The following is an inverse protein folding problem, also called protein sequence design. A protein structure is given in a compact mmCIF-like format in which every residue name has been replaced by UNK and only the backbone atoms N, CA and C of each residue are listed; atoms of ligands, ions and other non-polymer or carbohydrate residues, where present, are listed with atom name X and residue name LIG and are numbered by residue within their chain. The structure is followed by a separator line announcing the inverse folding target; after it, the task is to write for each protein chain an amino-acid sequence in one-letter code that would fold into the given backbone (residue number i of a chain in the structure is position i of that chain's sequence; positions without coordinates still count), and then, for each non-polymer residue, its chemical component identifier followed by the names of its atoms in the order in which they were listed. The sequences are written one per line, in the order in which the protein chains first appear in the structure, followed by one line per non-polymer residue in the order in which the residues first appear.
data_IF_664424581754
#
_entry.id   IF_664424581754
#
_cell.length_a   1.000
_cell.length_b   1.000
_cell.length_c   1.000
_cell.angle_alpha   90.00
_cell.angle_beta   90.00
_cell.angle_gamma   90.00
#
_symmetry.space_group_name_H-M   'P 1'
#
loop_
_entity.id
_entity.type
_entity.pdbx_description
1 polymer ?
#
# COMPACT_ATOMS: atom_id res chain seq x y z
N UNK A 1 -21.79 -44.93 6.04
CA UNK A 1 -22.24 -44.11 5.44
C UNK A 1 -22.36 -42.77 5.68
N UNK A 2 -22.94 -42.11 6.93
CA UNK A 2 -23.61 -40.88 7.14
C UNK A 2 -22.18 -40.10 7.75
N UNK A 3 -21.28 -41.25 8.52
CA UNK A 3 -19.76 -40.40 8.69
C UNK A 3 -18.81 -39.81 7.83
N UNK A 4 -18.88 -40.62 6.50
CA UNK A 4 -18.03 -40.24 5.32
C UNK A 4 -18.62 -39.24 4.77
N UNK A 5 -19.90 -38.88 4.79
CA UNK A 5 -20.57 -37.53 4.49
C UNK A 5 -20.41 -36.15 5.69
N UNK A 6 -20.24 -36.64 6.85
CA UNK A 6 -19.64 -35.62 8.13
C UNK A 6 -17.91 -35.26 7.86
N UNK A 7 -17.37 -36.09 7.15
CA UNK A 7 -16.02 -35.49 6.91
C UNK A 7 -15.78 -35.38 5.69
N UNK A 8 -16.50 -35.21 4.58
CA UNK A 8 -16.85 -35.09 3.07
C UNK A 8 -16.90 -33.10 3.60
N UNK A 9 -18.31 -32.95 4.35
CA UNK A 9 -18.81 -31.77 4.78
C UNK A 9 -17.34 -31.12 5.65
N UNK A 10 -16.65 -31.56 7.12
CA UNK A 10 -15.58 -31.12 7.83
C UNK A 10 -14.59 -30.54 6.81
N UNK A 11 -14.01 -31.38 5.57
CA UNK A 11 -12.84 -31.14 4.60
C UNK A 11 -13.66 -29.77 3.89
N UNK A 12 -14.81 -29.87 3.03
CA UNK A 12 -15.14 -28.74 2.29
C UNK A 12 -15.29 -27.49 3.33
N UNK A 13 -15.30 -27.73 4.57
CA UNK A 13 -15.15 -26.28 5.49
C UNK A 13 -13.55 -25.51 5.65
N UNK A 14 -13.06 -26.78 5.93
CA UNK A 14 -12.06 -26.76 6.18
C UNK A 14 -10.84 -25.63 5.02
N UNK A 15 -11.56 -26.71 3.42
CA UNK A 15 -10.78 -25.61 2.18
C UNK A 15 -11.77 -24.03 2.26
N UNK A 16 -12.91 -24.10 2.78
CA UNK A 16 -13.52 -22.65 2.62
C UNK A 16 -12.83 -21.48 3.60
N UNK A 17 -12.51 -21.96 4.74
CA UNK A 17 -11.67 -21.49 5.99
C UNK A 17 -9.85 -20.82 5.48
N UNK A 18 -9.72 -21.46 3.89
CA UNK A 18 -8.56 -20.60 3.22
C UNK A 18 -8.58 -19.92 2.01
N UNK A 19 -9.28 -18.59 3.00
CA UNK A 19 -9.52 -17.48 2.79
C UNK A 19 -8.12 -16.75 2.84
N UNK A 20 -6.84 -16.83 1.94
CA UNK A 20 -5.88 -16.65 1.62
C UNK A 20 -6.71 -15.36 0.51
N UNK A 21 -7.11 -14.15 1.96
CA UNK A 21 -7.07 -12.67 0.66
C UNK A 21 -6.13 -12.38 0.68
N UNK A 22 -5.17 -12.78 -0.54
CA UNK A 22 -4.41 -12.12 -0.65
C UNK A 22 -4.62 -10.89 -1.09
N UNK A 23 -4.95 -9.83 -0.40
CA UNK A 23 -5.36 -8.48 -0.44
C UNK A 23 -4.29 -7.75 -1.20
N UNK A 24 -4.88 -7.60 -2.66
CA UNK A 24 -3.71 -6.60 -3.16
C UNK A 24 -4.08 -5.46 -2.76
N UNK A 25 -3.41 -5.25 -1.19
CA UNK A 25 -3.65 -4.01 -0.43
C UNK A 25 -2.87 -2.60 -1.55
N UNK A 26 -3.93 -2.38 -1.94
CA UNK A 26 -3.43 -0.87 -2.79
C UNK A 26 -3.78 0.15 -1.60
N UNK A 27 -3.73 -0.07 -0.39
CA UNK A 27 -3.84 0.63 1.06
C UNK A 27 -2.48 0.81 2.10
N UNK A 28 -2.64 1.88 2.52
CA UNK A 28 -1.31 1.98 3.23
C UNK A 28 -1.79 2.01 5.08
N UNK A 29 -1.42 0.70 5.45
CA UNK A 29 -2.04 0.50 6.51
C UNK A 29 -0.99 1.86 8.07
N UNK A 30 -1.39 2.50 8.86
CA UNK A 30 -0.78 3.59 9.59
C UNK A 30 -1.40 2.91 11.01
N UNK A 31 -1.76 2.15 11.46
CA UNK A 31 -1.66 1.87 12.57
C UNK A 31 -0.76 1.44 13.48
N UNK A 32 0.11 0.68 13.21
CA UNK A 32 1.50 0.56 13.95
C UNK A 32 2.28 1.33 14.05
N UNK A 33 1.81 2.43 13.03
CA UNK A 33 2.49 3.82 13.61
C UNK A 33 2.33 4.60 14.62
N UNK A 34 1.02 3.95 15.66
CA UNK A 34 0.41 4.76 16.75
C UNK A 34 1.13 4.83 17.82
N UNK A 35 2.62 4.26 17.67
CA UNK A 35 3.13 3.35 19.41
C UNK A 35 4.59 4.08 19.21
N UNK A 36 4.91 5.59 18.55
CA UNK A 36 6.04 6.36 19.76
C UNK A 36 5.53 7.17 20.56
N UNK A 37 6.17 7.25 21.71
CA UNK A 37 5.61 7.96 22.70
C UNK A 37 6.74 9.39 22.72
N UNK A 38 6.33 10.76 23.32
CA UNK A 38 6.88 11.53 22.90
C UNK A 38 7.00 12.07 21.50
N UNK A 39 6.83 13.58 21.74
CA UNK A 39 6.88 15.27 20.58
C UNK A 39 8.22 14.93 20.03
N UNK A 40 8.72 13.54 19.74
CA UNK A 40 9.85 13.98 18.70
C UNK A 40 9.65 13.19 17.42
N UNK A 41 9.65 13.99 16.57
CA UNK A 41 9.41 13.89 14.75
C UNK A 41 9.54 12.00 14.43
N UNK A 42 9.43 11.18 14.36
CA UNK A 42 8.67 9.80 14.31
C UNK A 42 10.37 9.89 12.88
N UNK A 43 11.18 9.70 13.50
CA UNK A 43 12.46 9.12 12.25
C UNK A 43 11.90 8.18 11.53
N UNK A 44 11.96 8.86 10.40
CA UNK A 44 11.51 7.90 9.08
C UNK A 44 12.68 8.19 8.69
N UNK A 45 12.70 6.64 7.71
CA UNK A 45 14.17 6.38 6.84
C UNK A 45 13.99 7.31 5.63
N UNK A 46 15.17 7.05 5.37
CA UNK A 46 15.17 8.30 4.09
C UNK A 46 15.16 7.46 2.44
N UNK A 47 14.33 6.45 2.54
CA UNK A 47 14.09 5.40 1.55
C UNK A 47 12.68 6.16 0.78
N UNK A 48 13.05 6.06 -0.35
CA UNK A 48 11.96 6.89 -1.42
C UNK A 48 10.97 5.75 -2.13
N UNK A 49 10.02 5.80 -1.29
CA UNK A 49 8.80 4.89 -1.66
C UNK A 49 7.68 5.88 -1.88
N UNK A 50 7.65 6.73 -2.67
CA UNK A 50 6.58 7.79 -3.16
C UNK A 50 5.54 7.02 -2.73
N UNK A 51 4.54 7.91 -1.98
CA UNK A 51 2.92 7.50 -2.17
C UNK A 51 1.75 8.53 -2.11
N UNK A 52 0.79 9.33 -2.90
CA UNK A 52 -0.20 9.90 -2.91
C UNK A 52 -1.04 10.20 -2.17
N UNK A 53 -1.05 10.88 -1.51
CA UNK A 53 -2.09 11.08 -0.45
C UNK A 53 -3.37 11.78 -1.23
N UNK A 54 -4.87 11.88 -0.76
CA UNK A 54 -5.97 12.17 -1.06
C UNK A 54 -5.88 14.02 -0.46
N UNK A 55 -4.81 14.43 0.05
CA UNK A 55 -4.73 15.73 -0.23
C UNK A 55 -3.97 16.66 -1.15
N UNK A 56 -3.71 15.96 -2.26
CA UNK A 56 -3.11 15.64 -3.48
C UNK A 56 -0.96 15.90 -3.52
N UNK A 57 -0.72 15.36 -1.87
CA UNK A 57 0.61 15.73 -1.47
C UNK A 57 1.15 14.27 -1.94
N UNK A 58 2.58 14.24 -2.29
CA UNK A 58 2.98 13.08 -2.21
C UNK A 58 4.00 13.04 -1.03
N UNK A 59 3.86 12.00 -0.49
CA UNK A 59 5.12 11.59 0.43
C UNK A 59 5.92 10.56 0.13
N UNK A 60 7.26 10.83 0.63
CA UNK A 60 8.84 10.15 0.48
C UNK A 60 8.31 8.97 0.69
N UNK A 61 7.64 8.18 1.72
CA UNK A 61 7.33 6.79 1.95
C UNK A 61 6.43 6.81 3.00
N UNK A 62 5.89 5.26 3.35
CA UNK A 62 5.04 5.43 4.18
C UNK A 62 4.96 5.63 6.01
N UNK A 63 6.29 6.36 6.08
CA UNK A 63 6.45 6.53 7.49
C UNK A 63 6.07 8.23 7.40
N UNK A 64 6.29 8.39 6.41
CA UNK A 64 6.33 10.05 6.59
C UNK A 64 4.58 10.63 6.19
N UNK A 65 3.78 9.74 5.19
CA UNK A 65 2.24 9.41 4.67
C UNK A 65 1.62 9.60 6.10
N UNK A 66 1.97 7.83 6.78
CA UNK A 66 1.35 7.95 8.32
C UNK A 66 1.83 8.86 9.38
N UNK A 67 2.59 9.49 9.18
CA UNK A 67 3.09 10.85 10.05
C UNK A 67 2.30 12.04 10.02
N UNK A 68 1.93 12.74 8.59
CA UNK A 68 0.45 13.18 8.40
C UNK A 68 -0.49 12.89 8.48
N UNK A 69 -1.03 11.74 7.99
CA UNK A 69 -2.09 11.35 8.08
C UNK A 69 -2.41 11.59 10.22
N UNK A 70 -1.53 10.97 10.97
CA UNK A 70 -1.30 11.53 12.51
C UNK A 70 -1.64 12.54 12.65
N UNK A 71 -1.14 13.28 12.35
CA UNK A 71 -1.18 14.65 12.05
C UNK A 71 -2.50 15.45 11.85
N UNK A 72 -2.87 15.17 10.99
CA UNK A 72 -4.50 15.25 10.46
C UNK A 72 -5.84 14.65 11.45
N UNK A 73 -5.16 14.40 11.92
CA UNK A 73 -6.35 13.51 12.60
C UNK A 73 -7.29 12.27 11.78
N UNK A 74 -6.48 11.47 10.45
CA UNK A 74 -7.03 10.66 9.90
C UNK A 74 -7.47 11.25 8.46
N UNK A 75 -7.26 12.51 8.50
CA UNK A 75 -8.19 13.28 7.26
C UNK A 75 -7.77 12.83 6.30
N UNK A 76 -6.34 12.50 5.97
CA UNK A 76 -5.57 12.09 4.84
C UNK A 76 -5.90 10.46 4.51
N UNK A 77 -6.29 10.53 3.08
CA UNK A 77 -6.73 9.07 2.75
C UNK A 77 -5.46 8.43 1.85
N UNK A 78 -5.12 7.42 1.50
CA UNK A 78 -4.12 7.12 0.46
C UNK A 78 -4.58 7.00 -0.70
N UNK A 79 -4.18 7.83 -1.68
CA UNK A 79 -5.09 7.63 -3.44
C UNK A 79 -4.19 6.58 -4.16
N UNK A 80 -2.90 6.51 -4.34
CA UNK A 80 -2.67 5.92 -5.26
C UNK A 80 -0.56 5.44 -4.65
N UNK A 81 -0.17 4.71 -5.55
CA UNK A 81 1.31 4.47 -5.15
C UNK A 81 2.25 5.36 -5.95
N UNK A 82 3.63 5.85 -6.08
CA UNK A 82 4.04 6.94 -6.62
C UNK A 82 3.61 8.77 -6.40
N UNK A 83 4.12 9.56 -6.98
CA UNK A 83 4.17 10.87 -6.77
C UNK A 83 2.50 11.34 -7.46
N UNK A 84 1.97 11.90 -6.59
CA UNK A 84 0.91 13.14 -7.55
C UNK A 84 1.39 13.57 -8.38
N UNK A 85 0.29 13.56 -9.64
CA UNK A 85 0.35 14.12 -10.36
C UNK A 85 1.38 13.69 -11.89
N UNK A 86 2.11 13.00 -11.61
CA UNK A 86 2.93 11.78 -12.48
C UNK A 86 1.88 11.08 -13.36
N UNK A 87 1.33 11.45 -14.13
CA UNK A 87 0.29 10.79 -15.15
C UNK A 87 1.59 9.17 -15.48
N UNK A 88 0.88 8.00 -15.17
CA UNK A 88 1.53 7.03 -15.49
C UNK A 88 2.39 6.67 -16.97
N UNK A 89 3.00 6.18 -17.17
CA UNK A 89 3.96 5.89 -18.21
C UNK A 89 2.70 5.34 -19.14
N UNK A 90 2.56 6.21 -20.52
CA UNK A 90 2.01 5.40 -21.27
C UNK A 90 2.85 4.54 -22.16
N UNK A 91 1.65 3.15 -22.54
CA UNK A 91 2.59 2.74 -23.57
C UNK A 91 3.32 2.82 -24.61
N UNK A 92 3.71 4.42 -24.95
CA UNK A 92 3.93 4.88 -25.75
C UNK A 92 5.20 5.95 -25.30
N UNK A 93 5.10 5.74 -23.67
CA UNK A 93 6.13 6.73 -22.81
C UNK A 93 7.24 5.41 -23.08
N UNK A 94 6.62 4.18 -22.29
CA UNK A 94 7.62 3.31 -22.11
C UNK A 94 8.35 2.74 -23.44
N UNK A 95 8.05 2.53 -24.51
CA UNK A 95 8.65 2.19 -25.94
C UNK A 95 9.92 3.72 -26.12
N UNK A 96 9.17 4.73 -25.91
CA UNK A 96 10.36 5.95 -26.04
C UNK A 96 11.31 6.12 -24.98
N UNK A 97 11.54 5.41 -23.50
CA UNK A 97 12.50 5.09 -22.71
C UNK A 97 13.64 4.20 -23.56
N UNK A 98 12.94 2.95 -24.05
CA UNK A 98 13.85 2.11 -24.74
C UNK A 98 14.30 2.20 -25.87
N UNK A 99 13.79 3.42 -26.58
CA UNK A 99 14.93 3.90 -27.81
C UNK A 99 15.73 5.54 -27.59
N UNK A 100 15.12 5.65 -26.69
CA UNK A 100 15.98 7.03 -25.83
C UNK A 100 17.74 6.87 -25.90
N UNK A 101 18.64 7.59 -26.55
CA UNK A 101 19.75 7.66 -26.42
C UNK A 101 20.08 8.51 -25.20
N UNK A 102 20.62 7.60 -23.87
CA UNK A 102 20.96 8.30 -22.29
C UNK A 102 21.20 9.53 -22.73
N UNK A 103 20.55 10.66 -22.04
CA UNK A 103 20.84 11.96 -21.68
C UNK A 103 22.92 11.91 -21.04
N UNK A 104 23.40 12.41 -21.89
CA UNK A 104 25.23 12.49 -21.78
C UNK A 104 25.28 13.74 -20.74
#
# INVERSE_FOLDING_TARGET
MKAVAFCLFLMLVLISNFNVESVSKNTVDCTGFKKLPSEEERVCTLEYMPICGSDGKTYSNRCHFCSSVKKSNDKIKFAHTGECGVKAPTPKHLLQMLFSPARR
#
